data_IF_200769454270
#
_entry.id   IF_200769454270
#
_cell.length_a   1.000
_cell.length_b   1.000
_cell.length_c   1.000
_cell.angle_alpha   90.00
_cell.angle_beta   90.00
_cell.angle_gamma   90.00
#
_symmetry.space_group_name_H-M   'P 1'
#
loop_
_entity.id
_entity.type
_entity.pdbx_description
1 polymer ?
#
# COMPACT_ATOMS: atom_id res chain seq x y z
N UNK A 1 -17.26 -5.34 14.76
CA UNK A 1 -18.05 -4.04 14.01
C UNK A 1 -17.57 -3.04 13.17
N UNK A 2 -16.84 -2.20 13.40
CA UNK A 2 -16.29 -1.44 12.65
C UNK A 2 -14.56 -2.29 12.12
N UNK A 3 -14.43 -2.89 12.22
CA UNK A 3 -13.40 -3.52 11.99
C UNK A 3 -13.57 -4.46 10.63
N UNK A 4 -14.56 -5.05 10.71
CA UNK A 4 -15.42 -6.06 10.13
C UNK A 4 -15.23 -5.36 8.71
N UNK A 5 -15.50 -3.94 8.40
CA UNK A 5 -16.23 -3.59 7.19
C UNK A 5 -14.35 -2.66 6.95
N UNK A 6 -13.43 -2.81 7.36
CA UNK A 6 -12.15 -2.18 7.45
C UNK A 6 -11.98 -1.81 5.40
N UNK A 7 -12.36 -3.40 4.81
CA UNK A 7 -11.98 -3.19 3.24
C UNK A 7 -12.98 -2.01 2.60
N UNK A 8 -14.10 -2.03 3.48
CA UNK A 8 -15.25 -1.08 2.30
C UNK A 8 -15.32 0.26 3.25
N UNK A 9 -14.85 0.52 4.35
CA UNK A 9 -14.44 2.04 5.15
C UNK A 9 -13.67 2.96 3.99
N UNK A 10 -14.17 3.31 2.87
CA UNK A 10 -13.39 4.17 2.34
C UNK A 10 -14.35 5.21 1.62
N UNK A 11 -13.74 6.32 1.60
CA UNK A 11 -14.20 7.73 1.30
C UNK A 11 -15.29 7.57 0.33
N UNK A 12 -16.16 8.11 -0.41
CA UNK A 12 -17.06 7.97 -1.24
C UNK A 12 -16.10 9.14 -2.59
N UNK A 13 -17.12 9.47 -3.74
CA UNK A 13 -15.49 10.71 -4.16
C UNK A 13 -16.45 11.88 -3.69
N UNK A 14 -15.27 12.93 -3.69
CA UNK A 14 -15.28 13.86 -2.72
C UNK A 14 -14.90 15.05 -3.82
N UNK A 15 -14.96 16.63 -3.26
CA UNK A 15 -14.52 17.95 -4.21
C UNK A 15 -13.08 17.96 -3.76
N UNK A 16 -12.11 18.67 -4.35
CA UNK A 16 -11.04 19.12 -4.33
C UNK A 16 -10.86 19.07 -2.92
N UNK A 17 -9.42 18.98 -2.59
CA UNK A 17 -8.95 18.77 -1.37
C UNK A 17 -7.47 18.89 -1.41
N UNK A 18 -7.20 18.98 0.33
CA UNK A 18 -5.38 19.35 0.40
C UNK A 18 -5.11 18.75 1.30
N UNK A 19 -4.20 18.13 1.45
CA UNK A 19 -3.59 17.21 1.88
C UNK A 19 -2.18 17.30 3.16
N UNK A 20 -2.60 17.55 3.96
CA UNK A 20 -0.60 17.28 4.37
C UNK A 20 0.30 16.54 4.86
N UNK A 21 0.53 15.73 3.60
CA UNK A 21 0.88 14.42 3.76
C UNK A 21 1.70 13.89 5.00
N UNK A 22 2.83 14.95 5.21
CA UNK A 22 3.78 14.47 6.18
C UNK A 22 3.59 14.02 7.69
N UNK A 23 2.27 14.93 7.96
CA UNK A 23 1.20 14.97 9.27
C UNK A 23 0.65 14.02 9.03
N UNK A 24 -0.11 12.97 8.06
CA UNK A 24 -1.07 11.99 8.15
C UNK A 24 0.26 10.47 8.21
N UNK A 25 1.68 11.01 7.66
CA UNK A 25 2.90 9.88 7.52
C UNK A 25 2.86 10.00 9.24
N UNK A 26 2.91 10.82 9.96
CA UNK A 26 3.40 10.57 11.54
C UNK A 26 2.48 10.07 11.90
N UNK A 27 1.29 9.96 11.94
CA UNK A 27 0.10 9.55 12.76
C UNK A 27 -0.66 7.99 12.61
N UNK A 28 0.46 7.19 12.12
CA UNK A 28 -0.18 6.01 11.83
C UNK A 28 0.40 5.31 13.53
N UNK A 29 0.13 4.47 14.04
CA UNK A 29 0.23 3.86 15.18
C UNK A 29 2.07 2.77 14.69
N UNK A 30 2.35 2.58 16.31
CA UNK A 30 3.88 2.03 16.14
C UNK A 30 3.71 0.43 15.50
N UNK A 31 2.00 -0.16 16.25
CA UNK A 31 2.24 -1.70 15.75
C UNK A 31 0.90 -1.53 14.67
N UNK A 32 0.63 -2.96 14.54
CA UNK A 32 -0.71 -3.14 13.39
C UNK A 32 -0.89 -4.94 13.30
N UNK A 33 -1.71 -5.38 13.61
CA UNK A 33 -2.19 -6.75 13.04
C UNK A 33 -2.15 -7.17 11.95
N UNK A 34 -2.40 -6.22 10.68
CA UNK A 34 -1.95 -6.36 9.26
C UNK A 34 -0.94 -6.17 9.17
N UNK A 35 -0.55 -6.41 7.85
CA UNK A 35 0.99 -5.79 7.28
C UNK A 35 1.03 -4.72 7.54
N UNK A 36 -0.21 -3.77 6.68
CA UNK A 36 0.30 -2.01 6.54
C UNK A 36 -1.44 -1.54 7.08
N UNK A 37 -1.39 -0.51 7.32
CA UNK A 37 -2.45 0.27 7.82
C UNK A 37 -2.50 1.35 6.78
N UNK A 38 -3.55 1.59 5.74
CA UNK A 38 -3.74 2.40 5.16
C UNK A 38 -5.01 3.50 5.31
N UNK A 39 -4.98 4.83 5.08
CA UNK A 39 -5.47 6.10 4.89
C UNK A 39 -6.20 6.49 3.70
N UNK A 40 -7.08 6.37 3.51
CA UNK A 40 -7.58 6.76 1.84
C UNK A 40 -7.80 8.57 2.18
N UNK A 41 -7.53 9.03 0.94
CA UNK A 41 -6.91 10.48 0.49
C UNK A 41 -8.24 10.42 -0.14
N UNK A 42 -8.02 10.42 -1.28
CA UNK A 42 -9.63 10.51 -2.31
C UNK A 42 -9.45 8.86 -3.23
N UNK A 43 -10.75 8.63 -3.44
CA UNK A 43 -11.04 7.92 -3.94
C UNK A 43 -12.05 7.88 -5.37
N UNK A 44 -11.70 8.23 -6.43
CA UNK A 44 -12.29 8.48 -7.59
C UNK A 44 -12.25 7.10 -8.05
N UNK A 45 -12.69 7.43 -9.35
CA UNK A 45 -13.18 6.29 -10.14
C UNK A 45 -11.67 6.05 -11.22
N UNK A 46 -11.58 7.10 -11.48
CA UNK A 46 -10.06 7.13 -12.39
C UNK A 46 -8.91 6.88 -11.82
N UNK A 47 -9.42 6.99 -10.00
CA UNK A 47 -7.65 7.24 -9.56
C UNK A 47 -8.21 7.18 -7.96
N UNK A 48 -7.68 6.49 -6.94
CA UNK A 48 -7.29 6.47 -5.50
C UNK A 48 -6.48 6.99 -5.25
N UNK A 49 -6.05 7.75 -3.93
CA UNK A 49 -4.94 7.98 -3.60
C UNK A 49 -5.23 7.92 -1.75
N UNK A 50 -3.58 7.02 -1.21
CA UNK A 50 -3.24 6.81 -0.34
C UNK A 50 -2.34 7.17 0.67
N UNK A 51 -2.47 7.07 1.71
CA UNK A 51 -0.83 7.35 2.73
C UNK A 51 -1.35 5.44 3.57
N UNK A 52 -0.20 4.83 3.03
CA UNK A 52 -0.25 3.74 4.39
C UNK A 52 1.61 3.46 4.72
N UNK A 53 1.44 2.84 6.37
CA UNK A 53 2.41 2.21 6.35
C UNK A 53 2.44 0.62 6.52
N UNK A 54 3.78 0.31 6.25
CA UNK A 54 3.86 -1.27 6.10
C UNK A 54 4.41 -1.50 7.44
N UNK A 55 4.29 -2.57 7.94
CA UNK A 55 5.20 -2.87 9.58
C UNK A 55 5.62 -3.83 9.13
N UNK A 56 5.55 -5.37 8.25
CA UNK A 56 6.13 -6.33 8.06
C UNK A 56 6.66 -6.22 6.76
N UNK A 57 7.39 -6.90 6.16
CA UNK A 57 7.48 -7.70 5.19
C UNK A 57 6.33 -8.38 4.39
N UNK A 58 6.02 -7.94 2.75
CA UNK A 58 4.93 -8.13 2.43
C UNK A 58 5.42 -9.15 1.52
N UNK A 59 4.18 -10.46 1.04
CA UNK A 59 4.37 -11.47 0.37
C UNK A 59 4.52 -10.97 -1.33
N UNK A 60 4.59 -12.09 -2.10
CA UNK A 60 4.33 -12.03 -3.48
C UNK A 60 3.09 -11.62 -3.78
N UNK A 61 2.83 -10.44 -4.33
CA UNK A 61 1.79 -10.62 -4.70
C UNK A 61 1.57 -9.38 -6.15
N UNK A 62 0.24 -9.71 -6.45
CA UNK A 62 -0.45 -8.88 -7.47
C UNK A 62 -1.01 -7.70 -7.42
N UNK A 63 -1.76 -6.99 -8.28
CA UNK A 63 -3.06 -6.19 -7.91
C UNK A 63 -3.36 -6.24 -10.00
N UNK A 64 -4.56 -6.78 -9.88
CA UNK A 64 -5.01 -7.20 -11.47
C UNK A 64 -5.72 -6.07 -11.91
N UNK A 65 -6.04 -4.88 -11.50
CA UNK A 65 -7.28 -4.26 -12.35
C UNK A 65 -6.58 -2.44 -11.99
N UNK A 66 -5.44 -2.46 -11.52
CA UNK A 66 -4.86 -1.18 -11.00
C UNK A 66 -3.22 -0.89 -11.56
N UNK A 67 -2.69 0.19 -12.08
CA UNK A 67 -1.71 0.64 -11.74
C UNK A 67 -1.03 0.94 -10.61
N UNK A 68 -0.19 0.98 -10.01
CA UNK A 68 0.57 1.35 -8.25
C UNK A 68 1.06 2.12 -8.35
N UNK A 69 1.43 3.88 -8.05
CA UNK A 69 2.47 4.24 -7.57
C UNK A 69 2.96 4.33 -6.63
N UNK A 70 4.13 4.10 -5.88
CA UNK A 70 4.43 4.57 -4.40
C UNK A 70 5.58 4.81 -4.45
N UNK A 71 5.15 6.55 -3.97
CA UNK A 71 6.58 7.62 -3.43
C UNK A 71 6.92 7.13 -2.07
N UNK A 72 8.14 6.98 -1.69
CA UNK A 72 8.69 6.73 -0.60
C UNK A 72 8.44 8.04 0.56
N UNK A 73 7.78 8.09 1.32
CA UNK A 73 7.66 9.64 2.02
C UNK A 73 8.56 9.12 3.35
N UNK A 74 9.19 7.78 3.56
CA UNK A 74 9.81 7.79 4.85
C UNK A 74 10.44 6.44 5.13
N UNK A 75 11.54 6.14 5.62
CA UNK A 75 12.02 4.31 5.76
C UNK A 75 12.35 4.46 4.81
N UNK A 76 13.56 3.05 4.67
CA UNK A 76 13.74 2.01 3.85
C UNK A 76 13.95 0.87 3.99
N UNK A 77 13.62 0.12 2.54
CA UNK A 77 13.67 -1.32 2.65
C UNK A 77 14.38 -1.88 1.26
N UNK A 78 13.54 -2.96 0.86
CA UNK A 78 14.23 -3.90 -0.41
C UNK A 78 12.98 -4.12 -1.24
N UNK A 79 12.97 -4.34 -2.04
CA UNK A 79 11.77 -4.86 -3.22
C UNK A 79 12.34 -5.26 -4.41
N UNK A 80 11.52 -6.02 -4.49
CA UNK A 80 11.55 -6.67 -6.56
C UNK A 80 10.03 -6.71 -7.12
N UNK A 81 10.55 -6.44 -8.61
CA UNK A 81 9.23 -6.73 -9.50
C UNK A 81 9.53 -7.53 -10.33
N UNK A 82 8.66 -8.88 -10.78
CA UNK A 82 8.85 -10.09 -11.44
C UNK A 82 9.89 -10.81 -11.16
N UNK A 83 10.98 -10.50 -11.05
CA UNK A 83 12.38 -11.76 -10.72
C UNK A 83 12.39 -11.66 -9.45
N UNK A 84 12.04 -12.75 -8.20
CA UNK A 84 12.77 -12.33 -7.38
C UNK A 84 13.71 -12.43 -7.13
N UNK A 85 14.49 -12.69 -8.09
CA UNK A 85 16.47 -12.65 -7.73
C UNK A 85 16.96 -10.82 -7.84
N UNK A 86 16.36 -9.93 -8.44
CA UNK A 86 16.33 -8.84 -8.56
C UNK A 86 15.74 -7.69 -7.46
N UNK A 87 16.31 -8.23 -6.53
CA UNK A 87 16.21 -7.16 -5.13
C UNK A 87 17.00 -6.12 -5.25
N UNK A 88 16.32 -5.03 -4.82
CA UNK A 88 17.03 -3.84 -4.72
C UNK A 88 16.45 -2.82 -3.94
N UNK A 89 17.21 -1.93 -3.29
CA UNK A 89 16.25 -0.96 -2.45
C UNK A 89 15.77 0.47 -2.67
N UNK A 90 14.87 0.18 -1.81
CA UNK A 90 14.01 1.78 -1.75
C UNK A 90 14.51 2.82 -0.50
N UNK A 91 14.31 4.38 -0.99
CA UNK A 91 14.61 4.96 0.44
C UNK A 91 13.41 6.22 -0.12
N UNK A 92 13.42 7.21 1.24
CA UNK A 92 12.68 8.39 0.75
C UNK A 92 12.95 8.90 -0.32
N UNK A 93 11.76 9.58 -0.83
CA UNK A 93 11.66 10.38 -2.07
C UNK A 93 12.15 9.78 -3.68
N UNK A 94 12.08 8.37 -3.12
CA UNK A 94 12.29 7.22 -4.34
C UNK A 94 10.36 7.13 -5.06
N UNK A 95 10.32 6.91 -6.06
CA UNK A 95 9.23 6.44 -6.66
C UNK A 95 9.33 5.01 -7.16
N UNK A 96 8.36 3.93 -6.71
CA UNK A 96 8.07 2.72 -7.43
C UNK A 96 6.99 2.51 -8.08
N UNK A 97 6.75 1.89 -9.48
CA UNK A 97 5.83 1.87 -10.31
C UNK A 97 5.90 0.35 -10.61
N UNK A 98 4.64 0.00 -9.98
CA UNK A 98 4.07 -1.56 -10.57
C UNK A 98 2.89 -1.08 -11.18
N UNK A 99 3.30 -2.08 -12.80
CA UNK A 99 2.21 -1.83 -13.53
C UNK A 99 0.87 -2.82 -13.14
N UNK A 100 -0.35 -3.06 -13.68
CA UNK A 100 -1.20 -4.03 -13.01
C UNK A 100 -0.84 -5.23 -13.75
N UNK A 101 -0.48 -6.86 -12.58
CA UNK A 101 -0.08 -8.03 -13.00
C UNK A 101 1.23 -8.24 -12.92
N UNK A 102 2.27 -6.82 -12.65
CA UNK A 102 3.31 -7.18 -11.94
C UNK A 102 3.44 -7.53 -10.49
N UNK A 103 3.82 -9.38 -10.42
CA UNK A 103 4.26 -9.75 -8.97
C UNK A 103 5.29 -8.22 -8.50
N UNK A 104 4.95 -8.48 -6.98
CA UNK A 104 6.11 -7.89 -6.64
C UNK A 104 6.12 -8.41 -4.84
N UNK A 105 7.13 -7.48 -4.25
CA UNK A 105 7.32 -7.43 -2.95
C UNK A 105 7.96 -7.31 -2.41
N UNK A 106 7.63 -6.79 -0.41
CA UNK A 106 8.77 -6.01 0.04
C UNK A 106 9.21 -7.51 0.88
N UNK A 107 11.03 -7.46 0.43
CA UNK A 107 10.86 -8.87 1.83
C UNK A 107 11.49 -8.37 3.03
N UNK A 108 11.97 -7.01 2.88
CA UNK A 108 12.74 -6.42 3.94
C UNK A 108 12.51 -5.51 4.12
N UNK A 109 12.47 -4.75 5.65
CA UNK A 109 11.96 -3.75 6.06
C UNK A 109 13.51 -3.59 6.57
N UNK A 110 13.87 -1.98 6.21
CA UNK A 110 15.83 -1.71 6.76
C UNK A 110 15.55 -0.80 7.56
N UNK A 111 14.61 0.10 7.62
CA UNK A 111 13.95 1.50 8.51
C UNK A 111 12.82 1.52 8.83
N UNK A 112 12.41 1.84 9.74
CA UNK A 112 10.94 2.38 10.28
C UNK A 112 11.10 3.38 10.81
N UNK A 113 9.71 4.02 10.51
CA UNK A 113 8.58 3.91 9.59
C UNK A 113 8.81 3.56 7.98
N UNK A 114 8.15 2.75 7.42
CA UNK A 114 8.13 2.66 6.03
C UNK A 114 6.61 3.23 5.91
N UNK A 115 6.57 4.26 4.66
CA UNK A 115 5.64 5.21 4.90
C UNK A 115 5.29 5.52 3.28
N UNK A 116 4.37 5.01 2.54
CA UNK A 116 4.32 5.41 1.31
C UNK A 116 2.96 6.20 1.31
N UNK A 117 3.17 7.40 -0.12
CA UNK A 117 1.93 7.91 -0.77
C UNK A 117 1.74 6.94 -1.62
N UNK A 118 0.19 6.73 -2.51
CA UNK A 118 -0.08 5.58 -3.30
C UNK A 118 -0.82 6.37 -3.71
N UNK A 119 -0.55 6.01 -5.38
CA UNK A 119 -2.05 6.45 -6.11
C UNK A 119 -2.10 4.97 -7.06
N UNK A 120 -3.41 4.43 -7.25
CA UNK A 120 -3.68 3.43 -7.93
C UNK A 120 -4.82 4.13 -9.07
N UNK A 121 -4.68 3.98 -10.45
CA UNK A 121 -5.26 4.04 -11.12
C UNK A 121 -5.57 2.83 -12.27
N UNK A 122 -7.18 2.47 -12.15
CA UNK A 122 -8.13 3.43 -11.54
C UNK A 122 -8.06 3.24 -10.44
N UNK A 123 -9.14 3.46 -9.98
CA UNK A 123 -9.28 3.25 -8.38
C UNK A 123 -8.78 1.84 -7.95
N UNK A 124 -8.35 1.23 -6.65
CA UNK A 124 -7.60 0.59 -6.46
C UNK A 124 -9.26 -0.32 -5.69
N UNK A 125 -9.32 -1.85 -6.48
CA UNK A 125 -10.72 -2.36 -5.25
C UNK A 125 -9.62 -3.01 -4.06
N UNK A 126 -10.24 -2.80 -2.99
CA UNK A 126 -9.61 -3.37 -1.65
C UNK A 126 -9.55 -4.71 -1.44
N UNK A 127 -10.02 -5.57 -2.33
CA UNK A 127 -9.89 -7.21 -2.51
C UNK A 127 -8.80 -7.72 -3.71
N UNK A 128 -8.37 -6.18 -4.64
CA UNK A 128 -7.78 -6.59 -5.59
C UNK A 128 -6.23 -6.61 -4.93
N UNK A 129 -5.95 -7.54 -4.24
CA UNK A 129 -4.68 -8.26 -3.90
C UNK A 129 -4.66 -9.61 -3.96
N UNK A 130 -3.60 -10.15 -4.81
CA UNK A 130 -3.58 -11.46 -5.26
C UNK A 130 -2.12 -12.32 -4.52
N UNK A 131 -2.33 -13.37 -4.13
CA UNK A 131 -0.92 -13.63 -3.52
C UNK A 131 -0.57 -14.77 -4.49
N UNK A 132 0.45 -14.94 -4.67
CA UNK A 132 1.70 -16.08 -5.24
C UNK A 132 0.82 -16.95 -4.82
N UNK A 133 1.38 -17.27 -3.37
CA UNK A 133 1.13 -18.08 -2.55
C UNK A 133 -0.07 -17.83 -1.83
N UNK A 134 -1.59 -18.61 -2.22
CA UNK A 134 -2.78 -18.66 -1.50
C UNK A 134 -2.57 -18.23 -0.03
N UNK A 135 -1.83 -19.38 0.70
CA UNK A 135 -1.62 -19.52 2.06
C UNK A 135 -0.99 -18.57 2.58
N UNK A 136 -0.60 -17.10 2.17
CA UNK A 136 0.54 -16.00 2.37
C UNK A 136 -0.38 -15.30 3.08
N UNK A 137 -1.61 -15.35 2.69
CA UNK A 137 -2.24 -13.98 3.40
C UNK A 137 -3.97 -13.93 3.07
N UNK A 138 -4.35 -13.06 3.10
CA UNK A 138 -5.92 -12.46 1.95
C UNK A 138 -5.77 -11.09 2.37
N UNK A 139 -6.82 -11.00 1.36
CA UNK A 139 -6.76 -9.16 1.54
C UNK A 139 -7.04 -8.57 2.74
N UNK A 140 -7.84 -9.15 3.92
CA UNK A 140 -7.91 -8.71 5.20
C UNK A 140 -6.68 -8.72 6.02
N UNK A 141 -5.99 -9.40 5.58
CA UNK A 141 -4.87 -9.43 6.51
C UNK A 141 -3.70 -8.72 6.36
N UNK A 142 -4.04 -8.55 4.97
CA UNK A 142 -2.72 -7.57 3.88
C UNK A 142 -2.64 -6.07 4.62
N UNK A 143 -4.28 -5.29 4.69
CA UNK A 143 -4.45 -4.30 4.81
C UNK A 143 -5.64 -4.07 5.60
N UNK A 144 -5.63 -2.88 6.67
CA UNK A 144 -6.60 -2.46 7.44
C UNK A 144 -6.77 -0.52 7.21
N UNK A 145 -7.84 -0.44 6.78
CA UNK A 145 -7.84 1.19 7.40
C UNK A 145 -8.11 1.32 8.23
N UNK A 146 -7.46 2.70 8.44
CA UNK A 146 -7.28 3.34 9.76
C UNK A 146 -8.28 4.70 9.70
#
# INVERSE_FOLDING_TARGET
>A
MAQENSLLNRPASQTSAHFKIIEIAKSFPETADTLLLDKYLTNEEAASARVFRVYRATPPHYHATCDEYLYVLSGRGTFWMEDPSKIAEFEAGQLLFFKRGTVHALPEILEQPVVFLSVDTPRRDPKDVVFVDPAAGTPETFVQAV
#
